data_IF_086177208356
#
_entry.id   IF_086177208356
#
_cell.length_a   1.000
_cell.length_b   1.000
_cell.length_c   1.000
_cell.angle_alpha   90.00
_cell.angle_beta   90.00
_cell.angle_gamma   90.00
#
_symmetry.space_group_name_H-M   'P 1'
#
loop_
_entity.id
_entity.type
_entity.pdbx_description
1 polymer ?
#
# COMPACT_ATOMS: atom_id res chain seq x y z
N UNK A 1 9.78 25.96 4.76
CA UNK A 1 9.64 25.58 6.37
C UNK A 1 10.32 24.00 6.31
N UNK A 2 11.35 24.47 7.10
CA UNK A 2 12.29 23.26 7.11
C UNK A 2 11.38 21.75 7.42
N UNK A 3 11.54 20.31 7.18
CA UNK A 3 10.84 18.92 7.78
C UNK A 3 11.25 19.20 9.41
N UNK A 4 12.02 19.31 9.80
CA UNK A 4 12.38 19.13 11.15
C UNK A 4 11.72 20.08 12.10
N UNK A 5 10.81 20.98 11.66
CA UNK A 5 10.31 22.28 12.48
C UNK A 5 8.92 21.77 12.18
N UNK A 6 8.52 21.49 11.21
CA UNK A 6 7.11 20.72 11.07
C UNK A 6 7.06 19.43 11.97
N UNK A 7 8.05 18.60 11.72
CA UNK A 7 7.81 17.25 12.97
C UNK A 7 7.76 17.69 14.42
N UNK A 8 8.72 18.34 14.55
CA UNK A 8 8.68 18.94 15.88
C UNK A 8 7.49 19.74 16.79
N UNK A 9 7.11 20.78 15.84
CA UNK A 9 5.61 21.14 15.89
C UNK A 9 4.75 20.13 16.20
N UNK A 10 4.59 19.41 15.34
CA UNK A 10 3.64 18.31 15.20
C UNK A 10 3.92 17.07 16.67
N UNK A 11 5.10 16.74 16.73
CA UNK A 11 5.14 15.92 17.64
C UNK A 11 5.13 16.53 19.19
N UNK A 12 5.24 17.70 19.24
CA UNK A 12 5.46 18.09 20.57
C UNK A 12 4.51 19.05 21.38
N UNK A 13 4.07 20.00 20.45
CA UNK A 13 2.64 21.00 20.39
C UNK A 13 1.31 20.65 19.92
N UNK A 14 1.32 19.43 19.08
CA UNK A 14 0.12 19.18 18.91
C UNK A 14 -0.28 19.79 17.15
N UNK A 15 -0.51 18.94 16.54
CA UNK A 15 -1.52 20.10 15.01
C UNK A 15 -2.78 20.03 15.40
N UNK A 16 -3.14 21.48 15.74
CA UNK A 16 -4.18 21.69 15.60
C UNK A 16 -5.47 22.18 14.55
N UNK A 17 -5.56 20.87 13.58
CA UNK A 17 -6.13 21.05 12.62
C UNK A 17 -7.53 22.02 12.99
N UNK A 18 -8.05 22.84 11.59
CA UNK A 18 -9.39 23.57 11.48
C UNK A 18 -10.15 22.96 11.05
N UNK A 19 -11.17 22.96 12.37
CA UNK A 19 -12.34 21.93 12.27
C UNK A 19 -13.49 22.23 10.98
N UNK A 20 -14.44 21.34 10.92
CA UNK A 20 -15.69 21.27 9.94
C UNK A 20 -16.71 20.82 10.62
N UNK A 21 -17.91 21.28 11.06
CA UNK A 21 -19.34 20.74 11.76
C UNK A 21 -19.72 19.57 10.96
N UNK A 22 -19.41 19.70 9.61
CA UNK A 22 -20.53 18.50 9.12
C UNK A 22 -19.16 17.30 8.16
N UNK A 23 -17.87 17.67 8.47
CA UNK A 23 -16.78 16.19 8.39
C UNK A 23 -16.73 15.72 9.49
N UNK A 24 -16.36 14.38 9.42
CA UNK A 24 -15.93 13.38 10.27
C UNK A 24 -14.90 12.87 9.93
N UNK A 25 -14.18 12.37 10.36
CA UNK A 25 -12.79 11.16 10.24
C UNK A 25 -13.55 10.17 10.88
N UNK A 26 -13.11 8.85 9.72
CA UNK A 26 -13.00 7.38 10.29
C UNK A 26 -11.98 7.01 10.19
N UNK A 27 -11.81 5.32 10.94
CA UNK A 27 -10.47 5.01 10.76
C UNK A 27 -10.61 3.61 11.68
N UNK A 28 -10.00 2.74 11.14
CA UNK A 28 -9.98 1.32 11.98
C UNK A 28 -8.54 0.99 12.71
N UNK A 29 -8.39 0.24 13.64
CA UNK A 29 -6.76 -0.13 14.39
C UNK A 29 -6.96 -1.63 14.54
N UNK A 30 -6.10 -2.10 14.10
CA UNK A 30 -5.80 -3.71 14.57
C UNK A 30 -4.49 -3.75 14.54
N UNK A 31 -4.07 -4.72 15.62
CA UNK A 31 -2.78 -5.12 15.90
C UNK A 31 -2.55 -6.73 16.25
N UNK A 32 -2.86 -7.44 15.66
CA UNK A 32 -3.13 -9.01 15.92
C UNK A 32 -1.95 -9.41 16.21
N UNK A 33 -0.52 -8.71 16.16
CA UNK A 33 0.87 -9.44 16.70
C UNK A 33 1.20 -8.40 18.30
N UNK A 34 0.57 -7.37 18.04
CA UNK A 34 1.15 -6.58 19.41
C UNK A 34 2.30 -5.86 19.41
N UNK A 35 2.51 -5.58 17.58
CA UNK A 35 3.81 -4.83 17.49
C UNK A 35 3.41 -3.32 18.47
N UNK A 36 4.50 -3.16 19.20
CA UNK A 36 4.27 -1.57 20.26
C UNK A 36 4.14 -0.49 19.30
N UNK A 37 5.45 -0.26 18.04
CA UNK A 37 5.34 0.96 16.98
C UNK A 37 3.78 0.95 16.69
N UNK A 38 3.03 -0.14 16.27
CA UNK A 38 1.98 0.32 15.50
C UNK A 38 0.97 1.44 17.02
N UNK A 39 0.98 0.46 18.29
CA UNK A 39 0.45 1.66 19.02
C UNK A 39 0.90 3.06 19.62
N UNK A 40 2.08 3.13 18.93
CA UNK A 40 3.37 4.39 19.33
C UNK A 40 2.61 5.26 18.15
N UNK A 41 2.38 5.20 16.86
CA UNK A 41 2.05 5.70 15.68
C UNK A 41 0.41 6.39 15.67
N UNK A 42 -0.43 4.79 15.90
CA UNK A 42 -2.02 5.59 16.62
C UNK A 42 -1.98 6.58 17.49
N UNK A 43 -1.32 6.51 18.75
CA UNK A 43 -0.89 7.50 19.57
C UNK A 43 -0.79 9.11 18.92
N UNK A 44 0.39 8.67 18.21
CA UNK A 44 0.58 10.42 17.28
C UNK A 44 -0.23 10.32 16.70
N UNK A 45 -1.30 9.42 15.53
CA UNK A 45 -2.44 10.31 14.85
C UNK A 45 -3.22 10.48 15.69
N UNK A 46 -4.11 10.11 16.91
CA UNK A 46 -4.80 10.28 17.55
C UNK A 46 -4.99 11.49 17.95
N UNK A 47 -3.49 11.85 19.08
CA UNK A 47 -3.02 13.10 19.32
C UNK A 47 -3.70 14.09 18.21
N UNK A 48 -3.26 14.07 16.92
CA UNK A 48 -3.49 15.38 15.78
C UNK A 48 -4.64 15.02 15.75
N UNK A 49 -5.71 14.33 15.76
CA UNK A 49 -7.22 14.82 15.27
C UNK A 49 -8.40 14.16 16.76
N UNK A 50 -7.85 14.13 17.42
CA UNK A 50 -9.14 13.82 19.06
C UNK A 50 -10.04 15.29 18.93
N UNK A 51 -9.62 15.95 18.53
CA UNK A 51 -10.34 17.19 18.58
C UNK A 51 -11.06 17.89 17.18
N UNK A 52 -11.27 16.51 16.44
CA UNK A 52 -11.80 16.77 15.33
C UNK A 52 -13.25 15.89 15.78
N UNK A 53 -14.25 15.92 14.39
CA UNK A 53 -15.32 14.88 14.52
C UNK A 53 -14.55 13.62 13.82
N UNK A 54 -14.84 12.24 14.81
CA UNK A 54 -13.83 11.61 14.79
C UNK A 54 -15.12 10.14 14.91
N UNK A 55 -14.38 9.03 14.05
CA UNK A 55 -15.36 7.81 15.01
C UNK A 55 -13.61 6.53 14.41
N UNK A 56 -13.33 5.48 15.70
CA UNK A 56 -12.59 4.62 15.52
C UNK A 56 -13.21 3.45 15.75
N UNK A 57 -12.59 2.29 15.51
CA UNK A 57 -13.00 1.02 15.67
C UNK A 57 -11.53 0.23 16.23
N UNK A 58 -11.47 -0.31 17.01
CA UNK A 58 -10.72 -1.39 17.35
C UNK A 58 -11.11 -2.51 16.87
N UNK A 59 -10.16 -3.36 16.22
CA UNK A 59 -10.52 -4.58 15.83
C UNK A 59 -9.82 -5.57 16.54
N UNK A 60 -10.35 -5.95 17.22
CA UNK A 60 -9.61 -7.58 18.24
C UNK A 60 -9.75 -8.67 17.52
N UNK A 61 -8.57 -9.49 17.16
CA UNK A 61 -8.67 -10.57 16.54
C UNK A 61 -7.88 -11.66 17.23
N UNK A 62 -8.54 -13.09 17.62
CA UNK A 62 -8.90 -13.81 18.27
C UNK A 62 -8.79 -13.88 19.94
N UNK A 63 -7.30 -14.20 20.26
CA UNK A 63 -7.35 -13.89 21.62
C UNK A 63 -6.27 -12.41 21.90
N UNK A 64 -6.15 -12.16 21.41
CA UNK A 64 -5.46 -10.44 21.47
C UNK A 64 -6.37 -9.72 22.47
N UNK A 65 -5.19 -8.88 23.15
CA UNK A 65 -5.85 -8.38 23.92
C UNK A 65 -6.27 -6.77 23.23
N UNK A 66 -7.30 -6.05 24.07
CA UNK A 66 -7.63 -4.54 22.98
C UNK A 66 -6.54 -3.63 23.89
N UNK A 67 -6.10 -2.99 22.97
CA UNK A 67 -5.40 -1.58 23.29
C UNK A 67 -5.59 -0.59 23.54
N UNK A 68 -6.75 0.00 22.79
CA UNK A 68 -7.08 1.37 22.83
C UNK A 68 -8.16 1.50 24.10
N UNK A 69 -8.55 2.53 24.61
CA UNK A 69 -9.51 3.04 25.49
C UNK A 69 -10.55 3.05 24.87
N UNK A 70 -11.92 2.37 25.15
CA UNK A 70 -13.16 2.49 25.04
C UNK A 70 -14.24 3.36 25.37
N UNK A 71 -14.30 4.22 24.76
CA UNK A 71 -15.13 5.71 24.86
C UNK A 71 -16.30 5.87 23.41
N UNK A 72 -17.01 6.97 23.44
CA UNK A 72 -18.00 7.26 23.04
C UNK A 72 -17.50 7.44 21.46
N UNK A 73 -15.87 7.67 21.55
CA UNK A 73 -15.34 7.38 19.78
C UNK A 73 -14.68 6.30 19.63
N UNK A 74 -14.42 5.94 20.28
CA UNK A 74 -13.48 4.56 20.10
C UNK A 74 -14.37 3.29 20.47
N UNK A 75 -14.93 2.09 19.90
CA UNK A 75 -15.69 1.43 19.58
C UNK A 75 -14.72 -0.12 19.20
N UNK A 76 -15.17 -0.86 19.80
CA UNK A 76 -14.26 -2.04 19.88
C UNK A 76 -15.25 -3.43 19.27
N UNK A 77 -14.55 -4.09 18.37
CA UNK A 77 -15.23 -5.03 17.95
C UNK A 77 -14.53 -6.50 18.17
N UNK A 78 -15.11 -7.84 17.93
CA UNK A 78 -13.89 -8.71 18.09
C UNK A 78 -14.48 -9.74 16.84
N UNK A 79 -13.23 -10.46 16.59
CA UNK A 79 -13.85 -11.14 15.51
C UNK A 79 -12.69 -12.82 15.32
N UNK A 80 -12.54 -13.74 15.36
CA UNK A 80 -11.70 -14.65 15.36
C UNK A 80 -10.72 -15.20 14.09
N UNK A 81 -11.38 -13.96 12.57
CA UNK A 81 -11.16 -14.73 11.59
C UNK A 81 -9.91 -13.00 11.38
N UNK A 82 -8.80 -14.09 11.29
CA UNK A 82 -7.37 -12.58 11.25
C UNK A 82 -7.63 -12.46 9.25
N UNK A 83 -7.99 -11.73 9.02
CA UNK A 83 -8.21 -10.94 7.62
C UNK A 83 -7.89 -9.54 7.90
N UNK A 84 -8.06 -8.79 6.51
CA UNK A 84 -7.66 -7.50 6.61
C UNK A 84 -9.52 -6.87 6.03
N UNK A 85 -10.11 -7.02 7.68
CA UNK A 85 -11.39 -6.10 7.71
C UNK A 85 -11.43 -4.36 7.35
N UNK A 86 -10.31 -3.83 7.04
CA UNK A 86 -10.57 -2.32 7.02
C UNK A 86 -11.58 -1.84 6.68
N UNK A 87 -11.97 -2.22 5.28
CA UNK A 87 -12.91 -1.36 4.58
C UNK A 87 -14.58 -2.34 5.08
N UNK A 88 -14.54 -3.67 5.46
CA UNK A 88 -15.90 -3.70 6.22
C UNK A 88 -16.24 -2.81 7.22
N UNK A 89 -15.14 -2.41 8.29
CA UNK A 89 -15.28 -1.57 9.59
C UNK A 89 -15.25 -0.16 9.21
N UNK A 90 -14.81 0.27 7.91
CA UNK A 90 -15.03 1.64 7.58
C UNK A 90 -16.68 1.56 7.42
N UNK A 91 -17.20 0.34 6.68
CA UNK A 91 -18.83 0.32 5.98
C UNK A 91 -19.61 0.26 7.21
N UNK A 92 -19.13 -0.72 8.34
CA UNK A 92 -20.12 -0.01 9.38
C UNK A 92 -20.28 0.95 10.14
N UNK A 93 -19.21 1.69 10.13
CA UNK A 93 -18.73 3.21 10.99
C UNK A 93 -19.52 3.90 9.83
N UNK A 94 -19.82 3.87 8.46
CA UNK A 94 -20.38 4.99 7.72
C UNK A 94 -21.95 4.79 7.76
N UNK A 95 -22.46 3.35 8.19
CA UNK A 95 -23.71 3.21 8.23
C UNK A 95 -24.52 3.84 9.34
N UNK A 96 -23.51 3.89 10.49
CA UNK A 96 -24.17 4.32 11.70
C UNK A 96 -23.77 5.81 12.06
N UNK A 97 -23.23 6.37 11.13
CA UNK A 97 -22.87 8.28 11.10
C UNK A 97 -24.09 8.73 11.54
N UNK A 98 -24.02 9.53 12.30
CA UNK A 98 -25.27 10.72 11.93
C UNK A 98 -25.67 11.76 10.82
N UNK A 99 -26.60 11.84 10.23
CA UNK A 99 -27.29 12.15 9.06
C UNK A 99 -26.33 14.23 8.88
N UNK A 100 -25.79 14.10 10.01
CA UNK A 100 -25.28 15.91 9.90
C UNK A 100 -24.07 16.04 9.41
N UNK A 101 -23.42 14.51 9.27
CA UNK A 101 -22.10 14.52 8.48
C UNK A 101 -22.44 13.95 7.12
N UNK A 102 -21.91 15.01 6.16
CA UNK A 102 -22.00 14.90 4.95
C UNK A 102 -20.40 14.77 4.06
N UNK A 103 -19.21 14.90 5.09
CA UNK A 103 -18.17 14.58 4.12
C UNK A 103 -17.66 13.94 5.34
N UNK A 104 -17.08 12.52 4.48
CA UNK A 104 -16.41 11.52 5.49
C UNK A 104 -14.99 11.32 4.93
N UNK A 105 -14.35 10.59 5.78
CA UNK A 105 -12.54 10.86 5.46
C UNK A 105 -12.22 9.79 6.46
N UNK A 106 -11.48 8.98 5.13
CA UNK A 106 -11.80 7.05 6.12
C UNK A 106 -9.77 7.58 5.89
N UNK A 107 -9.07 7.57 7.28
CA UNK A 107 -8.04 7.76 7.37
C UNK A 107 -7.05 6.40 8.13
N UNK A 108 -5.54 5.49 7.22
CA UNK A 108 -4.84 4.85 8.12
C UNK A 108 -4.36 5.40 9.68
N UNK A 109 -4.49 4.66 10.36
CA UNK A 109 -4.00 5.37 11.84
C UNK A 109 -2.18 5.40 12.02
N UNK A 110 -1.96 5.68 11.17
CA UNK A 110 -0.26 6.32 11.17
C UNK A 110 -0.11 6.97 10.22
N UNK A 111 -0.81 8.28 10.21
CA UNK A 111 -1.02 9.10 9.34
C UNK A 111 -0.84 10.72 10.38
N UNK A 112 -0.29 11.89 9.19
CA UNK A 112 -0.59 12.88 10.33
C UNK A 112 0.00 14.16 9.10
N UNK A 113 -0.79 14.66 8.83
CA UNK A 113 -0.93 16.10 7.50
C UNK A 113 0.00 17.20 8.75
N UNK A 114 0.72 17.72 7.40
CA UNK A 114 1.61 18.77 7.99
C UNK A 114 0.26 20.62 7.41
N UNK A 115 -0.16 20.15 6.66
CA UNK A 115 -0.95 21.37 6.14
C UNK A 115 -2.38 21.24 7.36
N UNK A 116 -2.39 22.36 8.22
CA UNK A 116 -3.60 22.99 8.87
C UNK A 116 -5.08 22.58 8.99
N UNK A 117 -5.52 23.27 7.47
CA UNK A 117 -6.54 23.37 6.88
C UNK A 117 -6.88 22.01 5.93
N UNK A 118 -6.23 21.32 6.06
CA UNK A 118 -6.24 20.18 5.37
C UNK A 118 -8.00 19.52 4.89
N UNK A 119 -8.63 19.23 6.22
CA UNK A 119 -9.67 18.92 6.49
C UNK A 119 -10.89 20.05 5.74
N UNK A 120 -11.05 21.09 6.14
CA UNK A 120 -11.95 22.46 5.68
C UNK A 120 -11.66 22.74 4.21
N UNK A 121 -10.10 22.57 3.18
CA UNK A 121 -9.67 22.62 2.01
C UNK A 121 -10.35 21.37 1.32
N UNK A 122 -10.01 20.06 2.06
CA UNK A 122 -10.51 18.87 1.53
C UNK A 122 -12.13 19.38 1.21
N UNK A 123 -13.17 19.59 2.34
CA UNK A 123 -14.53 19.78 1.93
C UNK A 123 -15.01 20.77 0.94
N UNK A 124 -14.05 22.37 0.90
CA UNK A 124 -13.99 22.88 -0.34
C UNK A 124 -13.66 21.81 -1.75
N UNK A 125 -12.40 21.00 -1.88
CA UNK A 125 -12.62 20.39 -3.51
C UNK A 125 -13.68 19.34 -3.37
N UNK A 126 -14.18 18.23 -2.12
CA UNK A 126 -15.47 18.15 -2.11
C UNK A 126 -16.99 18.73 -3.07
N UNK A 127 -17.17 20.32 -3.15
CA UNK A 127 -17.76 20.60 -3.84
C UNK A 127 -18.07 20.23 -5.32
N UNK A 128 -16.82 20.38 -5.69
CA UNK A 128 -16.30 20.08 -7.03
C UNK A 128 -16.06 18.51 -7.47
N UNK A 129 -15.46 18.10 -6.63
CA UNK A 129 -15.00 16.59 -6.62
C UNK A 129 -16.04 15.06 -5.85
N UNK A 130 -16.29 14.40 -6.07
CA UNK A 130 -17.04 13.47 -5.19
C UNK A 130 -16.69 12.60 -4.47
N UNK A 131 -14.58 12.43 -4.84
CA UNK A 131 -13.98 11.20 -3.78
C UNK A 131 -12.23 12.56 -3.71
N UNK A 132 -11.80 12.35 -3.26
CA UNK A 132 -9.92 13.23 -3.11
C UNK A 132 -9.29 12.27 -2.28
N UNK A 133 -8.17 12.11 -2.40
CA UNK A 133 -6.83 12.37 -1.48
C UNK A 133 -6.68 13.67 -0.82
N UNK A 134 -6.66 13.59 0.39
CA UNK A 134 -6.59 14.89 1.83
C UNK A 134 -4.94 15.14 1.21
N UNK A 135 -3.83 15.06 0.60
CA UNK A 135 -2.89 15.64 0.40
C UNK A 135 -1.69 15.19 -0.94
N UNK A 136 -1.08 15.98 -1.42
CA UNK A 136 -0.25 16.12 -2.74
C UNK A 136 0.50 14.88 -2.37
N UNK A 137 2.11 15.40 -1.18
CA UNK A 137 2.55 14.12 -1.09
C UNK A 137 2.71 13.33 0.14
N UNK A 138 3.33 12.48 -0.36
CA UNK A 138 3.82 11.31 0.92
C UNK A 138 4.81 11.17 1.41
N UNK A 139 5.28 10.90 3.02
CA UNK A 139 6.50 10.29 3.29
C UNK A 139 6.37 9.27 3.80
N UNK A 140 7.34 8.11 3.87
CA UNK A 140 6.98 6.96 4.70
C UNK A 140 8.58 7.31 5.74
N UNK A 141 8.29 7.37 6.76
CA UNK A 141 9.32 8.15 7.49
C UNK A 141 10.38 6.52 7.84
N UNK A 142 11.54 6.69 8.12
CA UNK A 142 12.14 6.04 8.72
C UNK A 142 12.06 5.84 10.27
N UNK A 143 12.58 4.78 11.00
CA UNK A 143 12.24 4.50 12.36
C UNK A 143 13.03 5.56 13.37
N UNK A 144 13.84 5.87 12.89
CA UNK A 144 14.77 7.10 13.84
C UNK A 144 14.12 8.51 13.32
N UNK A 145 13.78 8.85 12.03
CA UNK A 145 12.75 9.88 11.38
C UNK A 145 11.50 9.91 12.06
N UNK A 146 11.20 9.00 13.33
CA UNK A 146 9.87 9.01 13.55
C UNK A 146 9.96 9.88 15.17
N UNK A 147 11.82 9.91 15.35
CA UNK A 147 12.10 10.63 16.85
C UNK A 147 12.02 11.84 17.04
N UNK A 148 11.81 12.91 17.62
CA UNK A 148 11.47 14.44 17.62
C UNK A 148 13.35 15.04 17.48
N UNK A 149 13.86 13.95 17.45
CA UNK A 149 15.34 14.57 18.20
C UNK A 149 15.79 14.39 17.03
N UNK A 150 15.65 13.29 15.41
CA UNK A 150 16.19 13.84 14.28
C UNK A 150 15.81 14.66 13.52
N UNK A 151 17.42 14.69 12.59
CA UNK A 151 16.75 16.30 12.34
C UNK A 151 16.77 16.37 10.57
N UNK A 152 15.67 16.15 10.10
CA UNK A 152 15.15 15.80 8.36
C UNK A 152 15.48 17.36 7.68
N UNK A 153 16.20 18.44 8.20
CA UNK A 153 16.50 19.19 7.31
C UNK A 153 17.19 19.34 5.98
N UNK A 154 17.94 17.96 5.81
CA UNK A 154 18.25 17.88 4.29
C UNK A 154 17.43 17.66 3.82
N UNK A 155 16.18 17.53 3.71
CA UNK A 155 15.13 17.03 3.09
C UNK A 155 13.94 17.78 3.03
N UNK A 156 13.38 18.73 1.11
CA UNK A 156 12.44 19.52 0.69
C UNK A 156 11.05 18.83 0.38
N UNK A 157 10.55 18.53 1.14
CA UNK A 157 8.81 17.61 0.84
C UNK A 157 8.69 18.10 -0.88
N UNK A 158 8.11 18.65 -0.83
CA UNK A 158 7.61 19.81 -2.02
C UNK A 158 8.63 20.39 -3.28
N UNK A 159 10.31 19.69 -3.07
CA UNK A 159 11.21 20.03 -3.87
C UNK A 159 10.74 19.35 -5.15
N UNK A 160 10.98 19.99 -6.24
CA UNK A 160 10.89 19.24 -7.24
C UNK A 160 12.42 18.41 -7.82
N UNK A 161 13.30 19.18 -7.20
CA UNK A 161 14.82 18.71 -7.37
C UNK A 161 14.64 17.23 -6.62
N UNK A 162 15.26 16.27 -7.59
CA UNK A 162 14.75 14.78 -6.79
C UNK A 162 16.49 14.91 -6.03
N UNK A 163 17.61 15.63 -6.06
CA UNK A 163 18.59 15.46 -4.43
C UNK A 163 18.16 16.36 -3.34
N UNK A 164 16.86 16.61 -3.88
CA UNK A 164 16.32 17.74 -2.41
C UNK A 164 15.02 16.62 -1.88
N UNK A 165 14.54 15.79 -2.55
CA UNK A 165 13.60 14.84 -1.81
C UNK A 165 13.55 13.40 -1.19
N UNK A 166 13.33 13.28 -0.32
CA UNK A 166 13.15 12.31 0.79
C UNK A 166 13.47 11.19 -0.40
N UNK A 167 13.72 9.98 -0.14
CA UNK A 167 13.85 8.67 -0.77
C UNK A 167 12.79 7.85 -0.91
N UNK A 168 11.97 8.34 0.06
CA UNK A 168 10.30 7.10 0.44
C UNK A 168 9.58 8.53 0.37
N UNK A 169 9.28 9.36 -0.67
CA UNK A 169 8.43 10.59 -1.04
C UNK A 169 7.67 9.92 -2.62
N UNK A 170 6.24 10.13 -2.30
CA UNK A 170 5.63 9.82 -3.59
C UNK A 170 4.30 10.60 -3.33
N UNK A 171 3.96 11.36 -4.97
CA UNK A 171 3.11 12.02 -5.27
C UNK A 171 1.62 10.92 -4.90
N UNK A 172 0.15 12.03 -4.34
CA UNK A 172 -0.77 11.08 -4.45
C UNK A 172 -1.73 10.27 -5.51
N UNK A 173 -1.91 9.29 -5.57
CA UNK A 173 -2.61 9.36 -7.23
C UNK A 173 -3.91 10.16 -7.94
N UNK A 174 -4.41 11.28 -6.71
CA UNK A 174 -5.60 12.48 -7.17
C UNK A 174 -4.38 13.39 -7.89
N UNK A 175 -3.59 13.77 -7.62
CA UNK A 175 -2.56 14.55 -7.83
C UNK A 175 -1.81 14.15 -8.95
N UNK A 176 -1.50 12.97 -9.49
CA UNK A 176 -0.58 12.74 -10.93
C UNK A 176 -1.90 12.63 -11.63
N UNK A 177 -3.00 12.26 -11.27
CA UNK A 177 -4.19 12.61 -12.18
C UNK A 177 -4.56 13.17 -12.47
N UNK A 178 -4.90 14.03 -11.84
CA UNK A 178 -5.13 15.90 -12.24
C UNK A 178 -4.46 16.41 -13.13
N UNK A 179 -2.72 16.27 -13.06
CA UNK A 179 -1.77 16.83 -13.76
C UNK A 179 -1.18 16.08 -14.88
N UNK A 180 -1.27 14.60 -15.00
CA UNK A 180 -0.47 14.02 -16.12
C UNK A 180 -1.76 13.08 -16.25
N UNK A 181 -1.73 13.01 -18.38
CA UNK A 181 -2.30 12.35 -19.04
C UNK A 181 -1.81 11.09 -19.19
N UNK A 182 -0.76 10.18 -18.73
CA UNK A 182 -0.26 9.41 -18.52
C UNK A 182 0.00 8.88 -16.97
N UNK A 183 -1.04 8.04 -17.03
CA UNK A 183 -1.37 6.76 -15.90
C UNK A 183 -1.19 5.11 -16.56
N UNK A 184 0.27 4.98 -17.43
CA UNK A 184 0.78 3.91 -17.88
C UNK A 184 1.17 3.40 -16.59
N UNK A 185 0.37 2.06 -16.95
CA UNK A 185 0.56 2.04 -14.48
C UNK A 185 1.56 0.40 -14.92
N UNK A 186 2.60 0.54 -13.67
CA UNK A 186 3.48 0.17 -12.99
C UNK A 186 2.68 -0.28 -11.64
N UNK A 187 2.62 -1.48 -11.19
CA UNK A 187 2.42 -1.65 -9.65
C UNK A 187 3.38 -0.65 -8.71
N UNK A 188 4.29 0.20 -9.20
CA UNK A 188 4.93 0.70 -8.50
C UNK A 188 4.33 2.57 -8.46
N UNK A 189 3.96 2.95 -7.56
CA UNK A 189 3.71 4.25 -6.90
C UNK A 189 4.06 5.69 -8.00
N UNK A 190 5.59 5.40 -8.27
CA UNK A 190 6.24 6.68 -9.28
C UNK A 190 5.65 7.09 -10.45
N UNK A 191 5.03 6.07 -10.96
CA UNK A 191 4.24 6.55 -12.10
C UNK A 191 2.94 6.58 -11.62
N UNK A 192 1.84 6.21 -11.08
CA UNK A 192 0.52 6.38 -10.79
C UNK A 192 0.05 7.13 -9.24
N UNK A 193 0.97 7.35 -8.55
CA UNK A 193 0.89 7.90 -7.28
C UNK A 193 0.64 6.79 -6.29
N UNK A 194 0.82 6.90 -4.96
CA UNK A 194 0.15 6.53 -3.73
C UNK A 194 -1.06 6.15 -3.68
N UNK A 195 -1.73 5.47 -3.72
CA UNK A 195 -3.30 5.01 -3.93
C UNK A 195 -3.58 4.97 -1.95
N UNK A 196 -3.07 4.86 -1.00
CA UNK A 196 -3.51 4.63 0.07
C UNK A 196 -3.18 5.98 1.19
N UNK A 197 -3.63 5.05 2.74
CA UNK A 197 -3.57 6.25 3.15
C UNK A 197 -4.26 7.16 4.09
N UNK A 198 -4.82 7.71 3.20
CA UNK A 198 -5.87 8.99 3.38
C UNK A 198 -7.00 9.01 2.21
N UNK A 199 -8.38 9.50 2.19
CA UNK A 199 -9.48 9.61 1.27
C UNK A 199 -10.36 10.18 1.76
N UNK A 200 -11.24 10.73 1.45
CA UNK A 200 -12.47 11.68 1.03
C UNK A 200 -13.50 11.72 0.48
N UNK A 201 -14.71 11.35 0.66
CA UNK A 201 -15.66 11.22 0.08
C UNK A 201 -16.96 12.31 0.26
N UNK A 202 -17.96 12.45 -0.94
CA UNK A 202 -19.18 12.94 -0.38
C UNK A 202 -20.10 11.38 0.58
N UNK A 203 -20.65 11.79 1.21
CA UNK A 203 -21.21 10.51 1.90
C UNK A 203 -22.47 10.21 1.12
N UNK A 204 -22.74 10.80 0.31
CA UNK A 204 -24.17 10.33 -0.25
C UNK A 204 -23.67 9.36 -1.13
N UNK A 205 -22.27 8.95 -1.80
CA UNK A 205 -21.50 8.29 -2.45
C UNK A 205 -21.54 7.10 -1.93
N UNK A 206 -20.76 7.07 -0.19
CA UNK A 206 -20.87 5.83 0.36
C UNK A 206 -22.15 5.38 0.67
N UNK A 207 -23.23 6.07 1.23
CA UNK A 207 -24.32 5.59 1.24
C UNK A 207 -25.20 4.80 0.66
N UNK A 208 -24.60 5.23 -1.17
CA UNK A 208 -24.96 4.58 -2.45
C UNK A 208 -24.33 3.67 -2.39
N UNK A 209 -22.70 3.36 -2.11
CA UNK A 209 -22.19 2.26 -2.35
C UNK A 209 -21.11 2.00 -1.86
N UNK A 210 -21.35 1.30 -0.97
CA UNK A 210 -19.59 1.26 0.26
C UNK A 210 -18.83 0.51 -0.73
N UNK A 211 -17.58 1.07 0.60
CA UNK A 211 -16.32 0.55 -0.58
C UNK A 211 -15.98 -0.96 -0.26
N UNK A 212 -14.97 -1.43 -1.39
CA UNK A 212 -14.80 -2.78 -1.75
C UNK A 212 -14.26 -3.49 -0.66
N UNK A 213 -15.20 -4.28 -0.01
CA UNK A 213 -14.64 -4.55 1.20
C UNK A 213 -14.22 -6.29 1.17
N UNK A 214 -14.05 -7.19 0.23
CA UNK A 214 -13.50 -8.15 -0.34
C UNK A 214 -12.18 -8.56 -0.78
N UNK A 215 -11.38 -6.83 -0.48
CA UNK A 215 -9.71 -7.18 -0.49
C UNK A 215 -9.44 -7.69 0.64
N UNK A 216 -9.74 -8.62 1.18
CA UNK A 216 -9.21 -9.44 2.86
C UNK A 216 -7.79 -9.60 3.00
N UNK A 217 -7.22 -9.28 1.98
CA UNK A 217 -5.35 -9.22 2.13
C UNK A 217 -4.69 -7.90 1.82
N UNK A 218 -5.85 -6.97 1.90
CA UNK A 218 -5.01 -5.78 1.30
C UNK A 218 -5.15 -5.39 -0.10
N UNK A 219 -5.27 -3.84 -0.51
CA UNK A 219 -4.93 -3.75 -1.70
C UNK A 219 -6.26 -2.81 -2.16
N UNK A 220 -7.50 -2.84 -1.24
CA UNK A 220 -8.63 -2.24 -1.86
C UNK A 220 -8.87 -0.53 -2.13
N UNK A 221 -7.65 0.27 -1.02
CA UNK A 221 -7.48 1.65 -1.67
C UNK A 221 -7.00 1.47 -3.59
N UNK A 222 -6.08 0.54 -3.73
CA UNK A 222 -5.74 0.54 -5.29
C UNK A 222 -7.08 0.03 -6.25
N UNK A 223 -7.64 -0.99 -5.82
CA UNK A 223 -9.25 -0.75 -6.68
C UNK A 223 -9.85 0.16 -6.16
N UNK A 224 -10.08 0.74 -5.33
CA UNK A 224 -10.90 2.24 -5.44
C UNK A 224 -10.57 3.37 -6.02
N UNK A 225 -9.20 3.70 -6.49
CA UNK A 225 -8.36 4.93 -6.83
C UNK A 225 -8.56 4.40 -8.02
N UNK A 226 -8.40 3.55 -8.85
CA UNK A 226 -8.49 3.10 -10.25
C UNK A 226 -9.67 3.17 -10.65
N UNK A 227 -10.83 2.67 -10.06
CA UNK A 227 -12.21 2.27 -10.15
C UNK A 227 -12.43 4.03 -10.23
N UNK A 228 -12.47 4.75 -9.29
CA UNK A 228 -12.58 6.15 -9.04
C UNK A 228 -12.08 7.08 -10.28
N UNK A 229 -10.68 6.73 -10.88
CA UNK A 229 -10.61 7.32 -12.23
C UNK A 229 -10.82 6.62 -13.82
N UNK A 230 -11.82 5.76 -13.69
CA UNK A 230 -12.67 4.95 -14.90
C UNK A 230 -11.36 3.92 -15.11
N UNK A 231 -10.45 3.76 -14.78
CA UNK A 231 -9.60 2.02 -15.07
C UNK A 231 -9.83 1.28 -15.03
N UNK A 232 -11.33 0.98 -15.59
CA UNK A 232 -11.55 -0.71 -14.86
C UNK A 232 -10.92 -1.36 -16.06
N UNK A 233 -10.70 -2.83 -15.28
CA UNK A 233 -9.59 -3.41 -16.01
C UNK A 233 -8.26 -3.38 -16.45
N UNK A 234 -7.86 -2.35 -15.39
CA UNK A 234 -6.31 -1.66 -15.81
C UNK A 234 -5.72 -2.99 -15.32
N UNK A 235 -4.16 -2.85 -16.09
CA UNK A 235 -3.31 -3.88 -15.80
C UNK A 235 -3.32 -4.15 -14.31
N UNK A 236 -2.63 -3.07 -13.64
CA UNK A 236 -2.39 -2.89 -12.45
C UNK A 236 -2.95 -4.34 -11.45
N UNK A 237 -4.46 -3.68 -11.51
CA UNK A 237 -6.08 -4.60 -11.00
C UNK A 237 -5.52 -6.26 -11.24
N UNK A 238 -6.05 -6.03 -12.12
CA UNK A 238 -5.99 -7.55 -13.71
C UNK A 238 -4.47 -8.35 -13.14
N UNK A 239 -3.20 -7.63 -13.04
CA UNK A 239 -1.93 -8.41 -12.44
C UNK A 239 -2.31 -8.86 -10.82
N UNK A 240 -2.51 -8.42 -10.11
CA UNK A 240 -2.59 -8.27 -8.67
C UNK A 240 -4.08 -9.46 -8.28
N UNK A 241 -5.28 -8.98 -8.81
CA UNK A 241 -6.65 -9.50 -8.58
C UNK A 241 -6.98 -10.69 -9.81
N UNK A 242 -5.50 -11.63 -10.27
CA UNK A 242 -6.40 -12.10 -11.41
C UNK A 242 -7.49 -13.50 -11.16
N UNK A 243 -7.74 -14.03 -9.58
CA UNK A 243 -8.90 -14.81 -9.62
C UNK A 243 -10.82 -13.86 -9.24
N UNK A 244 -10.25 -13.05 -9.18
CA UNK A 244 -11.60 -11.95 -8.52
C UNK A 244 -11.93 -10.95 -9.49
N UNK A 245 -11.29 -10.69 -10.65
CA UNK A 245 -11.29 -9.60 -11.48
C UNK A 245 -12.80 -8.97 -12.19
N UNK A 246 -13.63 -10.13 -12.59
CA UNK A 246 -14.92 -9.63 -12.90
C UNK A 246 -15.68 -9.17 -11.62
N UNK A 247 -15.33 -9.58 -9.94
CA UNK A 247 -15.97 -9.11 -9.32
C UNK A 247 -16.02 -7.93 -9.00
N UNK A 248 -14.54 -7.42 -9.14
CA UNK A 248 -13.61 -5.73 -9.54
C UNK A 248 -14.30 -5.29 -10.25
N UNK A 249 -14.20 -5.57 -11.43
CA UNK A 249 -14.82 -4.66 -12.66
C UNK A 249 -16.80 -4.60 -12.35
N UNK A 250 -17.36 -5.61 -11.99
CA UNK A 250 -18.46 -5.47 -11.84
C UNK A 250 -19.31 -4.01 -10.71
N UNK A 251 -18.04 -4.12 -9.36
CA UNK A 251 -18.30 -3.57 -8.37
C UNK A 251 -17.61 -1.64 -9.04
N UNK A 252 -16.28 -1.73 -9.66
CA UNK A 252 -15.68 -0.39 -10.27
C UNK A 252 -16.45 0.09 -11.08
N UNK A 253 -17.02 -0.67 -12.21
CA UNK A 253 -18.39 -0.09 -12.87
C UNK A 253 -19.14 0.70 -12.06
N UNK A 254 -19.94 0.51 -11.43
CA UNK A 254 -20.93 0.98 -10.46
C UNK A 254 -20.26 2.23 -9.64
N UNK A 255 -19.64 1.91 -9.25
CA UNK A 255 -18.30 3.16 -8.34
C UNK A 255 -18.00 4.47 -9.48
N UNK A 256 -17.63 3.75 -10.52
CA UNK A 256 -17.20 4.98 -11.71
C UNK A 256 -18.25 5.68 -11.81
N UNK A 257 -19.50 5.06 -12.46
CA UNK A 257 -20.81 5.83 -12.32
C UNK A 257 -21.09 6.78 -11.54
N UNK A 258 -20.91 6.76 -9.58
CA UNK A 258 -21.32 7.68 -9.15
C UNK A 258 -20.01 8.84 -9.24
N UNK A 259 -19.02 8.30 -9.46
CA UNK A 259 -17.47 9.14 -8.50
C UNK A 259 -17.48 10.15 -10.31
N UNK A 260 -17.69 9.36 -11.49
CA UNK A 260 -17.46 9.84 -12.22
C UNK A 260 -16.26 11.16 -12.74
N UNK A 261 -15.26 10.21 -12.63
CA UNK A 261 -13.25 10.94 -12.76
C UNK A 261 -13.79 12.25 -11.85
N UNK A 262 -14.19 12.22 -10.86
CA UNK A 262 -14.58 13.71 -10.52
C UNK A 262 -13.67 13.47 -9.07
N UNK A 263 -12.15 13.68 -9.59
CA UNK A 263 -11.32 12.90 -8.17
C UNK A 263 -10.56 14.47 -7.76
N UNK A 264 -9.96 14.24 -6.53
CA UNK A 264 -9.69 15.75 -6.01
C UNK A 264 -8.68 14.98 -5.28
N UNK A 265 -7.71 16.79 -5.13
CA UNK A 265 -6.55 16.52 -4.13
C UNK A 265 -6.34 18.22 -3.07
N UNK A 266 -5.82 17.67 -2.31
CA UNK A 266 -5.27 18.89 -1.07
C UNK A 266 -4.11 19.32 -0.88
N UNK A 267 -3.49 20.36 -1.66
CA UNK A 267 -2.13 20.84 -1.26
C UNK A 267 -1.71 20.62 0.17
N UNK A 268 -0.29 20.16 0.02
CA UNK A 268 -0.06 19.40 1.43
C UNK A 268 0.76 18.02 1.25
N UNK A 269 2.02 18.10 3.04
CA UNK A 269 2.07 16.72 2.64
C UNK A 269 1.34 15.16 4.03
N UNK A 270 2.03 14.58 3.70
CA UNK A 270 0.88 13.63 4.85
C UNK A 270 2.53 12.87 5.41
N UNK A 271 2.85 12.52 6.56
CA UNK A 271 3.83 11.28 7.36
C UNK A 271 3.01 10.63 7.20
N UNK A 272 3.70 9.03 6.54
CA UNK A 272 3.56 7.96 7.22
C UNK A 272 4.23 7.72 8.58
N UNK A 273 3.91 7.16 10.08
CA UNK A 273 4.90 7.23 10.93
C UNK A 273 5.16 5.61 10.99
N UNK A 274 6.39 5.36 11.06
CA UNK A 274 7.30 4.21 10.95
C UNK A 274 6.68 3.41 11.78
N UNK A 275 6.35 1.99 11.21
CA UNK A 275 6.12 0.90 12.52
C UNK A 275 6.17 -0.45 11.37
N UNK A 276 6.82 -0.74 10.82
CA UNK A 276 7.67 -1.36 10.55
C UNK A 276 8.25 -1.34 8.85
N UNK A 277 9.32 -2.38 8.26
CA UNK A 277 9.74 -2.28 7.16
C UNK A 277 8.47 -2.05 5.81
N UNK A 278 9.21 -1.68 4.71
CA UNK A 278 7.78 -1.57 3.63
C UNK A 278 8.40 -2.77 3.02
N UNK A 279 9.54 -3.91 2.60
CA UNK A 279 9.40 -4.46 2.05
C UNK A 279 9.17 -5.80 2.55
N UNK A 280 8.69 -6.14 4.05
CA UNK A 280 8.29 -6.82 4.85
C UNK A 280 6.51 -7.30 4.21
N UNK A 281 5.96 -5.61 3.61
CA UNK A 281 4.50 -5.57 3.63
C UNK A 281 4.38 -6.59 1.91
N UNK A 282 5.35 -6.72 1.26
CA UNK A 282 5.10 -7.70 0.23
C UNK A 282 3.56 -7.41 -0.30
N UNK A 283 3.09 -6.31 -0.53
CA UNK A 283 1.77 -6.04 -1.57
C UNK A 283 1.20 -6.65 -2.93
N UNK A 284 1.94 -7.29 -3.89
CA UNK A 284 1.82 -8.09 -4.73
C UNK A 284 1.46 -9.02 -4.71
N UNK A 285 2.90 -10.08 -3.54
CA UNK A 285 3.28 -11.35 -3.24
C UNK A 285 1.73 -12.07 -2.66
N UNK A 286 1.51 -11.42 -1.55
CA UNK A 286 0.30 -11.78 -0.61
C UNK A 286 -1.02 -11.71 -1.22
N UNK A 287 -1.44 -10.58 -1.94
CA UNK A 287 -2.52 -10.77 -2.68
C UNK A 287 -2.69 -11.62 -3.85
N UNK A 288 -1.56 -11.54 -4.43
CA UNK A 288 -1.67 -13.25 -5.86
C UNK A 288 -1.90 -14.58 -5.05
N UNK A 289 -0.94 -14.57 -4.03
CA UNK A 289 -0.64 -16.03 -3.07
C UNK A 289 -2.05 -16.35 -2.41
N UNK A 290 -3.18 -15.16 -2.63
CA UNK A 290 -4.12 -15.20 -1.18
C UNK A 290 -5.59 -15.16 -2.60
N UNK A 291 -5.22 -14.67 -3.89
CA UNK A 291 -6.63 -14.47 -4.35
C UNK A 291 -7.71 -15.62 -5.06
N UNK A 292 -7.09 -16.83 -5.00
CA UNK A 292 -7.47 -18.25 -4.85
C UNK A 292 -8.50 -18.71 -4.04
N UNK A 293 -8.64 -18.47 -2.59
CA UNK A 293 -8.72 -18.66 -1.35
C UNK A 293 -10.07 -17.23 -0.85
N UNK A 294 -9.47 -16.06 -1.43
CA UNK A 294 -10.54 -15.30 -1.80
C UNK A 294 -11.74 -15.91 -1.92
N UNK A 295 -11.93 -16.14 -2.80
CA UNK A 295 -13.51 -16.70 -3.50
C UNK A 295 -14.48 -17.59 -2.66
N UNK A 296 -13.30 -18.66 -1.53
CA UNK A 296 -13.88 -19.02 -0.66
C UNK A 296 -14.68 -18.88 0.50
N UNK A 297 -14.37 -17.30 0.57
CA UNK A 297 -14.75 -16.46 1.94
C UNK A 297 -15.64 -15.64 1.65
N UNK A 298 -17.49 -16.11 1.82
CA UNK A 298 -18.51 -15.19 1.50
C UNK A 298 -19.06 -15.05 3.06
N UNK A 299 -18.93 -15.52 3.66
CA UNK A 299 -20.12 -15.56 4.70
C UNK A 299 -19.47 -14.02 5.61
N UNK A 300 -20.49 -13.48 6.43
CA UNK A 300 -20.20 -12.39 7.37
C UNK A 300 -20.67 -12.72 8.44
N UNK A 301 -20.36 -11.92 9.56
CA UNK A 301 -20.39 -12.45 10.83
C UNK A 301 -21.64 -11.36 11.54
N UNK A 302 -22.57 -10.99 12.44
CA UNK A 302 -23.50 -9.89 13.14
C UNK A 302 -23.01 -8.57 12.73
N UNK A 303 -21.66 -8.43 12.76
CA UNK A 303 -21.03 -7.03 12.65
C UNK A 303 -20.39 -6.98 11.24
N UNK A 304 -21.01 -7.74 10.34
CA UNK A 304 -20.51 -7.61 8.93
C UNK A 304 -19.38 -7.67 8.24
N UNK A 305 -18.54 -8.61 9.69
CA UNK A 305 -16.68 -8.79 9.12
C UNK A 305 -17.34 -10.27 8.57
N UNK A 306 -15.96 -10.73 7.24
CA UNK A 306 -15.79 -11.98 6.85
C UNK A 306 -15.52 -12.71 7.70
N UNK A 307 -16.18 -14.31 7.96
CA UNK A 307 -15.43 -15.37 8.19
C UNK A 307 -15.03 -16.36 7.57
N UNK A 308 -13.79 -17.05 8.18
CA UNK A 308 -12.76 -17.79 7.55
C UNK A 308 -12.07 -18.98 8.47
N UNK A 309 -12.42 -20.36 8.19
CA UNK A 309 -11.62 -20.97 8.69
C UNK A 309 -10.51 -21.09 8.01
N UNK A 310 -10.34 -20.93 6.35
CA UNK A 310 -9.72 -21.18 5.17
C UNK A 310 -8.33 -19.98 5.14
N UNK A 311 -7.16 -20.39 5.12
CA UNK A 311 -5.93 -19.30 4.62
C UNK A 311 -5.58 -18.71 6.30
N UNK A 312 -6.09 -19.42 7.73
CA UNK A 312 -5.45 -19.35 8.58
C UNK A 312 -4.09 -18.92 8.83
N UNK A 313 -3.27 -20.28 8.50
CA UNK A 313 -2.21 -20.60 8.93
C UNK A 313 -1.13 -19.35 8.03
N UNK A 314 -1.55 -19.23 6.79
CA UNK A 314 -0.92 -18.20 5.67
C UNK A 314 -1.00 -16.83 6.26
N UNK A 315 -2.30 -16.62 6.80
CA UNK A 315 -2.69 -14.84 7.26
C UNK A 315 -1.83 -14.99 8.74
N UNK A 316 -1.43 -15.78 9.43
CA UNK A 316 -0.54 -15.82 10.73
C UNK A 316 0.70 -15.82 10.33
N UNK A 317 1.22 -16.51 9.31
CA UNK A 317 2.86 -16.38 9.03
C UNK A 317 3.11 -15.08 8.64
N UNK A 318 2.13 -14.59 7.26
CA UNK A 318 2.36 -13.35 7.02
C UNK A 318 2.37 -12.01 7.90
N UNK A 319 1.77 -11.65 8.71
CA UNK A 319 1.21 -11.19 9.73
C UNK A 319 2.54 -11.11 10.65
N UNK A 320 3.09 -12.54 11.34
CA UNK A 320 4.38 -12.59 11.87
C UNK A 320 5.73 -11.66 11.48
N UNK A 321 5.61 -12.60 10.46
CA UNK A 321 6.90 -11.94 9.18
C UNK A 321 6.43 -10.26 9.39
N UNK A 322 5.55 -9.66 8.56
CA UNK A 322 5.26 -8.09 8.51
C UNK A 322 5.87 -7.62 9.72
N UNK A 323 5.44 -8.07 11.19
CA UNK A 323 5.22 -7.52 11.92
C UNK A 323 6.70 -7.69 12.81
N UNK A 324 7.14 -8.50 12.39
CA UNK A 324 8.54 -9.08 12.95
C UNK A 324 9.72 -7.68 13.12
N UNK A 325 9.94 -6.98 13.36
CA UNK A 325 10.77 -5.77 13.75
C UNK A 325 12.17 -6.09 13.86
N UNK A 326 12.50 -7.38 14.28
CA UNK A 326 14.25 -7.79 14.53
C UNK A 326 14.91 -8.23 13.29
N UNK A 327 15.67 -7.35 13.54
CA UNK A 327 16.84 -7.52 12.11
C UNK A 327 17.47 -8.93 11.66
N UNK A 328 16.29 -10.04 12.12
CA UNK A 328 17.25 -10.92 11.65
C UNK A 328 17.41 -11.51 10.12
N UNK A 329 18.54 -10.49 9.74
CA UNK A 329 19.33 -11.01 8.09
C UNK A 329 19.21 -12.67 7.69
N UNK A 330 18.14 -13.29 7.71
CA UNK A 330 18.36 -14.84 7.31
C UNK A 330 16.30 -15.44 7.42
N UNK A 331 15.71 -14.45 7.94
CA UNK A 331 14.41 -15.38 7.96
C UNK A 331 14.07 -14.95 6.40
N UNK A 332 14.00 -15.74 5.45
CA UNK A 332 13.23 -16.61 4.50
C UNK A 332 11.72 -16.01 4.45
N UNK A 333 10.95 -15.31 3.36
CA UNK A 333 9.23 -15.01 3.43
C UNK A 333 8.74 -16.36 3.67
N UNK A 334 8.06 -16.97 4.65
CA UNK A 334 6.87 -18.29 4.79
C UNK A 334 6.43 -18.96 4.39
N UNK A 335 6.73 -18.55 2.45
CA UNK A 335 5.80 -19.32 1.32
C UNK A 335 6.42 -20.24 1.04
N UNK A 336 6.90 -21.75 1.08
CA UNK A 336 7.36 -22.66 -0.12
C UNK A 336 5.39 -23.32 -0.15
N UNK A 337 5.15 -23.03 -1.32
CA UNK A 337 3.96 -23.10 -1.91
C UNK A 337 3.98 -24.96 -2.59
N UNK A 338 3.53 -25.61 -2.29
CA UNK A 338 4.36 -27.02 -3.25
C UNK A 338 3.42 -27.40 -4.22
N UNK A 339 2.89 -26.45 -5.52
CA UNK A 339 2.36 -26.72 -6.81
C UNK A 339 2.70 -26.71 -8.19
N UNK A 340 2.64 -27.57 -8.91
CA UNK A 340 3.33 -27.21 -10.32
C UNK A 340 2.95 -26.02 -11.01
N UNK A 341 1.70 -25.74 -10.59
CA UNK A 341 1.57 -23.90 -10.80
C UNK A 341 2.31 -22.95 -10.31
N UNK A 342 2.96 -23.06 -9.08
CA UNK A 342 3.74 -22.57 -8.61
C UNK A 342 5.00 -22.21 -8.84
N UNK A 343 5.92 -22.91 -9.80
CA UNK A 343 7.22 -22.52 -10.50
C UNK A 343 7.36 -21.19 -11.53
N UNK A 344 5.99 -21.27 -12.48
CA UNK A 344 5.53 -19.82 -13.15
C UNK A 344 5.62 -19.10 -12.40
N UNK A 345 4.58 -18.66 -11.60
CA UNK A 345 4.48 -17.86 -10.64
C UNK A 345 5.71 -17.36 -9.74
N UNK A 346 6.76 -17.78 -9.61
CA UNK A 346 7.47 -17.79 -9.13
C UNK A 346 8.75 -17.10 -10.33
N UNK A 347 8.76 -17.61 -11.07
CA UNK A 347 9.44 -16.83 -12.58
C UNK A 347 9.18 -15.53 -12.65
N UNK A 348 7.92 -15.36 -12.82
CA UNK A 348 7.21 -13.80 -12.41
C UNK A 348 7.18 -12.74 -11.55
N UNK A 349 7.31 -14.07 -10.22
CA UNK A 349 8.04 -12.87 -9.24
C UNK A 349 9.31 -12.59 -9.64
N UNK A 350 10.63 -13.67 -9.53
CA UNK A 350 12.14 -13.20 -9.76
C UNK A 350 12.03 -12.17 -10.81
N UNK A 351 11.16 -11.93 -12.13
CA UNK A 351 11.42 -11.27 -12.84
C UNK A 351 10.85 -9.55 -12.28
N UNK A 352 9.70 -9.77 -11.42
CA UNK A 352 9.10 -8.62 -11.09
C UNK A 352 10.33 -7.64 -9.77
N UNK A 353 10.65 -8.80 -8.92
CA UNK A 353 11.85 -8.32 -8.22
C UNK A 353 12.83 -7.62 -9.03
N UNK A 354 13.41 -8.30 -9.96
CA UNK A 354 14.45 -7.46 -10.77
C UNK A 354 14.20 -6.21 -11.32
N UNK A 355 12.87 -5.99 -11.89
CA UNK A 355 12.52 -4.99 -12.06
C UNK A 355 12.31 -4.01 -11.17
N UNK A 356 12.15 -4.10 -10.00
CA UNK A 356 11.73 -3.24 -8.82
C UNK A 356 12.94 -2.74 -8.41
N UNK A 357 13.92 -3.45 -8.22
CA UNK A 357 15.37 -2.98 -8.10
C UNK A 357 15.91 -2.67 -8.84
N UNK A 358 16.04 -2.55 -10.43
CA UNK A 358 16.17 -1.51 -11.15
C UNK A 358 15.69 0.12 -11.58
N UNK A 359 14.61 -0.26 -10.79
CA UNK A 359 14.06 1.45 -10.44
C UNK A 359 14.32 1.84 -8.86
N UNK A 360 14.98 1.34 -8.04
CA UNK A 360 15.71 1.90 -6.98
C UNK A 360 17.31 2.05 -7.12
N UNK A 361 17.59 1.79 -8.10
CA UNK A 361 19.06 1.84 -8.26
C UNK A 361 20.03 2.95 -9.25
N UNK A 362 19.42 3.56 -9.51
CA UNK A 362 19.73 4.56 -10.51
C UNK A 362 21.07 5.40 -10.13
N UNK A 363 21.59 4.94 -9.35
CA UNK A 363 22.94 5.81 -8.52
C UNK A 363 23.94 5.33 -7.26
N UNK A 364 24.10 4.03 -7.37
CA UNK A 364 24.86 3.34 -6.88
C UNK A 364 26.46 3.25 -7.40
N UNK A 365 27.64 3.40 -6.45
CA UNK A 365 29.03 3.12 -6.73
C UNK A 365 28.92 1.32 -6.99
N UNK A 366 30.29 1.09 -7.85
CA UNK A 366 30.23 -0.37 -8.03
C UNK A 366 30.43 -1.43 -7.13
N UNK A 367 31.23 -0.75 -5.85
CA UNK A 367 30.96 -1.21 -4.87
C UNK A 367 29.96 -1.64 -4.00
N UNK A 368 28.69 -0.65 -4.12
CA UNK A 368 27.70 -0.88 -3.71
C UNK A 368 26.93 -1.98 -4.43
N UNK A 369 27.02 -1.67 -5.95
CA UNK A 369 26.50 -3.22 -6.52
C UNK A 369 26.80 -4.42 -6.71
N UNK A 370 27.67 -4.10 -5.98
CA UNK A 370 28.30 -5.29 -5.92
C UNK A 370 28.19 -6.36 -4.76
N UNK A 371 28.15 -5.63 -3.57
CA UNK A 371 27.67 -6.18 -2.57
C UNK A 371 25.93 -6.71 -2.87
N UNK A 372 25.57 -5.53 -2.97
CA UNK A 372 24.12 -5.69 -3.62
C UNK A 372 23.58 -6.67 -4.26
N UNK A 373 24.03 -6.84 -5.37
CA UNK A 373 23.88 -8.28 -6.13
C UNK A 373 24.00 -9.58 -5.70
N UNK A 374 25.84 -9.53 -4.79
CA UNK A 374 25.99 -10.78 -3.78
C UNK A 374 25.15 -11.19 -2.56
N UNK A 375 24.65 -10.07 -2.23
CA UNK A 375 23.33 -10.51 -1.13
C UNK A 375 22.38 -11.22 -1.66
N UNK A 376 21.46 -10.66 -3.02
CA UNK A 376 20.35 -11.18 -3.50
C UNK A 376 20.88 -12.91 -4.23
N UNK A 377 22.08 -12.48 -4.55
CA UNK A 377 22.41 -14.06 -4.93
C UNK A 377 23.88 -14.78 -4.39
N UNK A 378 23.87 -15.17 -3.29
CA UNK A 378 24.85 -15.65 -2.26
C UNK A 378 25.32 -17.11 -3.02
N UNK A 379 24.66 -17.37 -3.81
CA UNK A 379 25.24 -19.05 -4.22
C UNK A 379 25.79 -18.70 -4.89
N UNK A 380 25.76 -17.84 -6.18
CA UNK A 380 26.58 -17.45 -7.27
C UNK A 380 28.32 -16.88 -6.88
N UNK A 381 29.15 -17.29 -8.02
CA UNK A 381 29.69 -16.75 -7.80
C UNK A 381 30.61 -15.34 -8.09
N UNK A 382 31.44 -14.84 -8.73
CA UNK A 382 31.85 -13.60 -8.58
C UNK A 382 31.96 -13.02 -9.62
N UNK A 383 31.53 -14.10 -10.99
CA UNK A 383 31.91 -13.79 -12.30
C UNK A 383 30.42 -13.68 -12.93
N UNK A 384 29.73 -14.07 -12.17
CA UNK A 384 28.13 -13.77 -12.33
C UNK A 384 27.44 -12.43 -11.67
N UNK A 385 27.96 -12.42 -10.16
CA UNK A 385 27.92 -11.01 -9.99
C UNK A 385 28.11 -9.72 -10.75
N UNK A 386 30.05 -10.14 -10.39
CA UNK A 386 30.52 -9.09 -11.68
C UNK A 386 29.73 -8.61 -13.21
N UNK A 387 29.18 -9.57 -13.57
CA UNK A 387 28.41 -9.22 -14.64
C UNK A 387 26.94 -8.57 -14.44
N UNK A 388 26.31 -9.24 -13.66
CA UNK A 388 25.29 -8.10 -13.25
C UNK A 388 25.68 -6.17 -13.02
N UNK A 389 26.97 -6.11 -11.86
CA UNK A 389 26.98 -5.12 -11.87
C UNK A 389 27.43 -4.43 -13.00
N UNK A 390 28.27 -4.87 -14.08
CA UNK A 390 28.24 -4.00 -15.01
C UNK A 390 27.22 -3.94 -15.88
N UNK A 391 26.38 -4.65 -16.31
CA UNK A 391 24.88 -4.34 -16.56
C UNK A 391 24.24 -3.51 -16.21
N UNK A 392 24.93 -2.92 -15.20
CA UNK A 392 24.23 -1.98 -14.19
C UNK A 392 24.96 -0.56 -14.34
N UNK A 393 26.26 -0.45 -14.57
CA UNK A 393 27.09 0.38 -14.03
C UNK A 393 27.16 0.91 -16.05
N UNK A 394 26.53 0.43 -16.98
CA UNK A 394 26.58 0.38 -18.64
C UNK A 394 25.45 1.58 -18.68
N UNK A 395 24.62 1.14 -18.24
CA UNK A 395 23.24 1.59 -18.58
C UNK A 395 22.60 1.15 -19.72
N UNK A 396 23.23 -0.20 -19.90
CA UNK A 396 22.77 -0.62 -21.28
C UNK A 396 21.47 -1.30 -21.84
N UNK A 397 20.66 -0.49 -22.11
CA UNK A 397 19.44 -0.80 -22.48
C UNK A 397 20.45 -1.33 -23.69
N UNK A 398 21.08 -2.22 -23.59
CA UNK A 398 21.54 -2.65 -24.99
C UNK A 398 19.91 -3.60 -25.50
N UNK A 399 18.95 -3.53 -26.24
CA UNK A 399 18.40 -4.31 -27.24
C UNK A 399 19.19 -4.72 -27.95
N UNK A 400 18.89 -6.52 -27.86
CA UNK A 400 20.31 -7.29 -28.47
C UNK A 400 21.55 -7.65 -28.22
N UNK A 401 22.03 -6.97 -26.76
CA UNK A 401 23.46 -7.65 -26.50
C UNK A 401 23.24 -9.27 -25.56
N UNK A 402 24.04 -10.04 -25.80
CA UNK A 402 23.69 -11.03 -24.88
C UNK A 402 24.11 -11.19 -23.26
N UNK A 403 24.15 -10.41 -22.40
CA UNK A 403 23.98 -10.42 -21.07
C UNK A 403 22.73 -10.46 -20.45
N UNK A 404 21.48 -9.40 -21.21
CA UNK A 404 20.16 -9.50 -20.79
C UNK A 404 19.39 -10.87 -21.87
N UNK A 405 19.54 -11.44 -22.70
CA UNK A 405 19.32 -12.99 -22.39
C UNK A 405 19.70 -14.04 -21.85
N UNK A 406 20.90 -13.94 -21.63
CA UNK A 406 21.55 -14.93 -20.90
C UNK A 406 21.17 -14.56 -19.04
N UNK A 407 20.84 -13.71 -18.98
CA UNK A 407 20.39 -13.46 -17.40
C UNK A 407 18.94 -14.16 -17.23
N UNK A 408 18.15 -13.86 -18.23
CA UNK A 408 16.44 -13.89 -18.40
C UNK A 408 16.56 -15.67 -19.03
N UNK A 409 17.64 -16.12 -19.61
CA UNK A 409 17.49 -17.29 -20.36
C UNK A 409 18.14 -18.10 -19.15
N UNK A 410 18.96 -17.84 -18.22
CA UNK A 410 19.22 -18.58 -16.84
C UNK A 410 18.04 -18.88 -16.21
N UNK A 411 17.45 -17.43 -15.59
CA UNK A 411 16.20 -17.80 -14.94
C UNK A 411 15.17 -18.81 -15.19
N UNK A 412 15.42 -18.42 -16.60
CA UNK A 412 14.15 -19.37 -17.24
C UNK A 412 14.41 -20.68 -17.36
N UNK A 413 15.64 -21.13 -17.88
CA UNK A 413 16.29 -22.42 -17.95
C UNK A 413 16.22 -23.36 -16.63
N UNK A 414 17.04 -22.50 -15.84
CA UNK A 414 16.84 -23.16 -14.12
C UNK A 414 15.19 -23.33 -14.06
N UNK A 415 14.43 -22.71 -13.62
CA UNK A 415 12.87 -23.05 -13.84
C UNK A 415 12.40 -24.11 -14.65
N UNK A 416 12.35 -24.07 -16.07
CA UNK A 416 12.23 -25.01 -17.05
C UNK A 416 12.83 -26.53 -17.21
N UNK A 417 14.61 -26.75 -16.98
CA UNK A 417 14.91 -28.38 -16.61
C UNK A 417 14.57 -28.81 -15.66
N UNK A 418 13.49 -28.60 -14.69
CA UNK A 418 13.23 -29.40 -13.56
C UNK A 418 12.00 -29.85 -13.71
N UNK A 419 11.19 -29.72 -15.52
CA UNK A 419 9.73 -30.36 -16.29
C UNK A 419 10.73 -31.07 -17.03
N UNK A 420 10.65 -32.55 -16.88
CA UNK A 420 10.31 -33.30 -18.14
C UNK A 420 9.43 -33.92 -19.05
N UNK A 421 8.60 -32.88 -19.31
CA UNK A 421 7.23 -32.88 -19.56
C UNK A 421 6.92 -31.46 -20.56
N UNK A 422 7.44 -30.66 -21.68
CA UNK A 422 7.11 -29.44 -22.54
C UNK A 422 7.41 -30.06 -23.86
N UNK A 423 6.87 -31.12 -24.40
CA UNK A 423 6.67 -31.10 -26.03
C UNK A 423 5.08 -30.44 -26.36
N UNK A 424 5.10 -29.46 -26.83
CA UNK A 424 4.13 -28.41 -27.48
C UNK A 424 4.41 -27.23 -27.43
N UNK A 425 5.20 -26.60 -28.46
CA UNK A 425 5.98 -25.34 -28.83
C UNK A 425 4.51 -24.37 -28.86
N UNK A 426 4.30 -22.83 -28.19
CA UNK A 426 3.43 -22.27 -28.71
C UNK A 426 4.37 -20.91 -27.85
N UNK A 427 5.03 -20.34 -28.89
CA UNK A 427 5.86 -18.79 -28.51
C UNK A 427 4.98 -17.75 -28.30
N UNK A 428 5.69 -17.84 -26.73
CA UNK A 428 5.01 -16.30 -26.30
C UNK A 428 5.78 -15.21 -27.23
N UNK A 429 5.72 -15.13 -28.43
CA UNK A 429 5.72 -13.44 -29.43
C UNK A 429 5.26 -12.58 -28.45
N UNK A 430 5.88 -11.53 -28.37
CA UNK A 430 5.91 -9.66 -28.44
C UNK A 430 4.69 -9.10 -28.22
N UNK A 431 4.72 -8.80 -26.95
CA UNK A 431 4.50 -7.48 -26.69
C UNK A 431 5.16 -6.73 -25.39
N UNK A 432 5.99 -6.68 -25.31
CA UNK A 432 6.18 -5.93 -24.34
C UNK A 432 6.80 -4.80 -24.75
N UNK A 433 6.35 -3.42 -25.34
CA UNK A 433 6.74 -2.37 -25.30
C UNK A 433 5.85 -1.04 -24.25
#
# INVERSE_FOLDING_TARGET
MKISDTLKNIFLYGNKYKTHSEAVIIACYFNPQGNPYRLIAFNKFYDSIKHLNHRIVECVIGDTQAELPETEFITRIHTPSLLWHKESLLNKIVSELPKKFKYVFWLDTDVIFTNKNWLVESVESLQTNNIMQPFEYCVHLDQDETDPSFNLDSYRISSRDPKLRHPKMWRSFCANHNESADLSCDVNYDKHGHVGFAWGARREILDTMPLYDKALIGGADHVMCHAAAGHIGHSCITKAFTENIKEINEWSTKFYALVQGKIGYVKGDLYHIWHGDLGKRQYLKRIQDFSSTLNEINEKDENGLYKTSVGGEYMEEYFNYRENTKTDAGSEPPLKITSKTDKRKDVIHKLGEIREQKSIKQNMSREEAYEHYKYYHPTRDDSFIESLVLGYLTNSTVEGSLLGGDILGAVIGDALNDTDDFSGGEYINDNFS
#
